data_IF_805748051731
#
_entry.id   IF_805748051731
#
_cell.length_a   1.000
_cell.length_b   1.000
_cell.length_c   1.000
_cell.angle_alpha   90.00
_cell.angle_beta   90.00
_cell.angle_gamma   90.00
#
_symmetry.space_group_name_H-M   'P 1'
#
loop_
_entity.id
_entity.type
_entity.pdbx_description
1 polymer ?
#
# COMPACT_ATOMS: atom_id res chain seq x y z
N UNK A 1 3.67 -19.22 6.68
CA UNK A 1 2.67 -18.24 6.44
C UNK A 1 1.30 -18.83 5.51
N UNK A 2 2.33 -20.02 4.55
CA UNK A 2 0.98 -20.24 3.71
C UNK A 2 -0.65 -20.17 4.48
N UNK A 3 -0.58 -20.95 5.58
CA UNK A 3 -1.97 -20.98 6.41
C UNK A 3 -2.22 -19.55 6.99
N UNK A 4 -1.73 -18.87 6.82
CA UNK A 4 -2.54 -17.08 6.99
C UNK A 4 -2.95 -16.40 5.50
N UNK A 5 -2.89 -17.15 4.57
CA UNK A 5 -3.80 -16.68 3.19
C UNK A 5 -2.32 -15.56 2.53
N UNK A 6 -1.31 -15.70 2.94
CA UNK A 6 0.02 -14.93 2.83
C UNK A 6 0.55 -15.92 1.87
N UNK A 7 0.82 -14.98 0.69
CA UNK A 7 1.64 -15.34 -0.67
C UNK A 7 2.73 -14.70 -1.14
N UNK A 8 4.20 -15.18 -1.24
CA UNK A 8 5.11 -14.22 -2.11
C UNK A 8 4.29 -13.30 -3.12
N UNK A 9 4.75 -12.08 -3.09
CA UNK A 9 4.50 -10.92 -3.73
C UNK A 9 4.76 -11.15 -5.24
N UNK A 10 5.06 -12.48 -6.02
CA UNK A 10 5.26 -12.66 -7.34
C UNK A 10 3.57 -12.89 -8.09
N UNK A 11 3.82 -11.74 -9.09
CA UNK A 11 2.50 -11.40 -10.42
C UNK A 11 2.34 -13.26 -10.45
N UNK A 12 2.31 -13.88 -10.76
CA UNK A 12 2.03 -15.36 -10.89
C UNK A 12 1.08 -16.17 -9.78
N UNK A 13 1.21 -15.54 -8.52
CA UNK A 13 0.29 -16.39 -7.32
C UNK A 13 -0.78 -15.51 -7.25
N UNK A 14 -0.69 -14.40 -7.61
CA UNK A 14 -2.12 -13.04 -7.49
C UNK A 14 -2.84 -13.51 -8.77
N UNK A 15 -2.03 -13.50 -10.14
CA UNK A 15 -2.74 -14.15 -11.20
C UNK A 15 -3.70 -15.09 -10.83
N UNK A 16 -3.15 -16.53 -10.41
CA UNK A 16 -3.95 -17.86 -10.36
C UNK A 16 -5.14 -17.55 -9.07
N UNK A 17 -4.65 -16.93 -7.79
CA UNK A 17 -5.90 -16.66 -6.90
C UNK A 17 -6.94 -15.75 -7.74
N UNK A 18 -6.43 -15.03 -8.65
CA UNK A 18 -7.64 -14.36 -8.96
C UNK A 18 -8.81 -14.83 -10.01
N UNK A 19 -7.65 -16.01 -10.95
CA UNK A 19 -8.34 -17.32 -11.77
C UNK A 19 -9.71 -18.02 -10.34
N UNK A 20 -9.21 -18.28 -9.57
CA UNK A 20 -9.70 -19.31 -8.94
C UNK A 20 -11.18 -18.45 -8.33
N UNK A 21 -11.02 -16.94 -8.19
CA UNK A 21 -12.44 -16.29 -8.09
C UNK A 21 -12.05 -15.94 -6.57
N UNK A 22 -10.88 -15.98 -6.18
CA UNK A 22 -10.02 -15.28 -4.65
C UNK A 22 -10.05 -13.65 -4.55
N UNK A 23 -10.33 -13.16 -3.30
CA UNK A 23 -10.02 -12.01 -2.76
C UNK A 23 -8.92 -11.91 -2.74
N UNK A 24 -7.92 -10.84 -3.50
CA UNK A 24 -6.28 -10.62 -3.27
C UNK A 24 -6.19 -9.48 -2.65
N UNK A 25 -5.80 -9.69 -1.61
CA UNK A 25 -5.53 -7.95 -1.37
C UNK A 25 -3.55 -7.23 -1.17
N UNK A 26 -3.61 -6.07 -1.77
CA UNK A 26 -2.30 -6.36 -1.98
C UNK A 26 -1.90 -4.85 -1.30
N UNK A 27 -0.40 -4.22 -0.81
CA UNK A 27 -0.05 -3.62 -0.48
C UNK A 27 1.11 -2.95 -1.37
N UNK A 28 0.75 -1.88 -2.24
CA UNK A 28 1.78 -1.36 -3.28
C UNK A 28 3.28 -0.98 -2.93
N UNK A 29 2.89 0.26 -1.91
CA UNK A 29 4.18 1.05 -0.77
C UNK A 29 4.89 -0.05 0.00
N UNK A 30 4.43 -1.32 -0.03
CA UNK A 30 5.23 -2.28 0.98
C UNK A 30 5.78 -1.52 3.10
N UNK A 31 7.17 -2.29 2.53
CA UNK A 31 7.89 -1.82 4.19
C UNK A 31 7.94 -0.36 4.12
N UNK A 32 8.12 0.10 3.04
CA UNK A 32 8.11 1.63 2.90
C UNK A 32 6.71 2.57 3.35
N UNK A 33 5.77 1.94 2.75
CA UNK A 33 4.58 2.53 3.20
C UNK A 33 4.19 2.72 4.83
N UNK A 34 4.47 1.00 5.13
CA UNK A 34 4.34 1.00 6.67
C UNK A 34 5.30 1.31 8.01
N UNK A 35 6.20 1.39 7.43
CA UNK A 35 7.27 2.28 8.04
C UNK A 35 7.51 3.58 7.31
N UNK A 36 6.75 4.93 7.03
CA UNK A 36 7.07 5.74 6.70
C UNK A 36 7.38 6.85 8.10
N UNK A 37 8.39 7.22 7.58
CA UNK A 37 8.10 8.37 8.71
C UNK A 37 7.61 9.41 9.34
N UNK A 38 7.50 9.90 10.25
CA UNK A 38 6.29 10.52 10.78
C UNK A 38 5.77 12.21 10.13
N UNK A 39 6.84 12.59 9.66
CA UNK A 39 6.82 13.59 8.86
C UNK A 39 6.67 13.41 7.44
N UNK A 40 6.23 12.03 7.01
CA UNK A 40 5.72 11.78 5.85
C UNK A 40 4.05 10.86 5.99
N UNK A 41 3.26 11.22 6.75
CA UNK A 41 2.35 10.95 7.47
C UNK A 41 1.26 11.04 6.33
N UNK A 42 0.43 10.48 6.41
CA UNK A 42 -0.80 10.40 5.36
C UNK A 42 -0.50 10.53 3.77
N UNK A 43 0.36 10.02 3.09
CA UNK A 43 1.17 10.03 1.66
C UNK A 43 1.16 8.54 1.18
N UNK A 44 0.38 8.60 -0.13
CA UNK A 44 0.86 7.36 -1.18
C UNK A 44 2.37 7.41 -1.14
N UNK A 45 2.95 5.83 -1.50
CA UNK A 45 4.16 5.86 -1.53
C UNK A 45 4.05 4.62 -2.38
N UNK A 46 3.40 4.46 -3.79
CA UNK A 46 3.35 3.59 -4.38
C UNK A 46 4.88 3.87 -5.34
N UNK A 47 4.74 5.26 -5.60
CA UNK A 47 5.91 5.15 -6.64
C UNK A 47 5.72 4.62 -8.48
N UNK A 48 6.35 4.04 -8.77
CA UNK A 48 6.68 3.81 -10.05
C UNK A 48 6.04 1.72 -9.89
N UNK A 49 4.95 1.36 -8.94
CA UNK A 49 4.48 0.12 -8.64
C UNK A 49 2.97 0.13 -9.46
N UNK A 50 3.09 -0.10 -10.42
CA UNK A 50 2.13 -0.56 -11.48
C UNK A 50 1.58 -1.45 -11.24
N UNK A 51 2.42 -2.48 -10.78
CA UNK A 51 2.49 -4.21 -11.33
C UNK A 51 0.67 -4.85 -10.80
N UNK A 52 0.17 -4.43 -9.99
CA UNK A 52 -1.01 -4.75 -9.20
C UNK A 52 -1.99 -4.08 -10.23
N UNK A 53 -2.02 -3.09 -10.85
CA UNK A 53 -2.98 -2.13 -11.43
C UNK A 53 -3.23 -3.15 -12.78
N UNK A 54 -1.46 -3.59 -13.94
CA UNK A 54 -1.33 -4.29 -14.93
C UNK A 54 -2.32 -5.75 -14.48
N UNK A 55 -2.42 -6.44 -13.70
CA UNK A 55 -3.10 -7.20 -13.17
C UNK A 55 -4.30 -7.14 -13.10
N UNK A 56 -5.21 -6.17 -12.56
CA UNK A 56 -6.11 -5.71 -12.80
C UNK A 56 -6.86 -5.63 -13.96
N UNK A 57 -6.14 -4.66 -14.57
CA UNK A 57 -6.45 -4.74 -16.13
C UNK A 57 -6.71 -5.68 -17.16
N UNK A 58 -5.26 -6.80 -16.72
CA UNK A 58 -5.21 -8.37 -17.61
C UNK A 58 -6.61 -8.99 -17.01
N UNK A 59 -6.70 -8.97 -15.83
CA UNK A 59 -7.77 -9.91 -15.14
C UNK A 59 -9.11 -9.53 -15.47
N UNK A 60 -9.25 -8.08 -15.74
CA UNK A 60 -10.68 -7.59 -15.88
C UNK A 60 -11.34 -7.80 -14.78
N UNK A 61 -10.67 -7.22 -13.12
CA UNK A 61 -11.24 -7.79 -11.99
C UNK A 61 -11.31 -5.75 -11.22
N UNK A 62 -12.57 -5.62 -10.70
CA UNK A 62 -12.65 -4.30 -9.74
C UNK A 62 -11.69 -4.05 -8.84
N UNK A 63 -11.16 -2.82 -9.04
CA UNK A 63 -10.45 -2.63 -7.44
C UNK A 63 -11.11 -1.76 -6.40
N UNK A 64 -10.67 -2.17 -5.26
CA UNK A 64 -11.04 -1.37 -4.36
C UNK A 64 -10.29 -1.09 -3.09
N UNK A 65 -10.05 0.19 -3.31
CA UNK A 65 -8.94 0.73 -2.14
C UNK A 65 -9.95 0.80 -0.64
N UNK A 66 -8.57 0.73 0.38
CA UNK A 66 -8.71 0.35 1.41
C UNK A 66 -7.32 1.19 2.67
N UNK A 67 -7.83 2.53 3.37
CA UNK A 67 -7.53 2.99 3.94
C UNK A 67 -7.30 3.31 5.59
N UNK A 68 -6.66 3.37 6.35
CA UNK A 68 -6.69 3.60 7.61
C UNK A 68 -5.59 4.83 8.27
N UNK A 69 -6.03 6.31 7.75
CA UNK A 69 -4.64 7.17 8.02
C UNK A 69 -4.42 6.86 9.40
N UNK A 70 -4.94 6.82 10.47
CA UNK A 70 -4.94 6.98 11.65
C UNK A 70 -3.99 6.09 12.33
N UNK A 71 -3.69 4.65 11.64
CA UNK A 71 -2.72 4.13 11.74
C UNK A 71 -1.23 4.94 11.58
N UNK A 72 -0.83 5.88 10.92
CA UNK A 72 0.12 6.14 10.58
C UNK A 72 0.59 7.12 12.48
N UNK A 73 -0.57 7.15 13.16
CA UNK A 73 0.08 8.04 14.87
C UNK A 73 -0.37 6.91 15.69
N UNK A 74 -0.20 5.70 15.30
CA UNK A 74 0.17 4.77 16.59
C UNK A 74 1.40 4.61 17.22
N UNK A 75 2.43 5.01 16.37
CA UNK A 75 3.76 5.26 16.51
C UNK A 75 3.94 6.65 16.07
N UNK A 76 5.42 6.81 16.61
CA UNK A 76 6.13 8.23 16.19
C UNK A 76 7.52 7.41 15.48
N UNK A 77 7.44 7.40 13.95
CA UNK A 77 8.53 6.86 13.37
C UNK A 77 9.65 7.67 13.32
N UNK A 78 10.95 7.70 13.52
CA UNK A 78 11.83 8.47 13.31
C UNK A 78 12.53 8.33 12.09
N UNK A 79 12.78 9.33 11.46
CA UNK A 79 14.06 8.98 10.03
C UNK A 79 15.31 9.35 10.58
N UNK A 80 16.43 8.12 10.64
CA UNK A 80 17.73 7.74 10.92
C UNK A 80 18.27 7.68 10.16
N UNK A 81 20.06 8.58 9.36
CA UNK A 81 20.78 8.19 8.73
C UNK A 81 21.37 6.89 9.18
N UNK A 82 21.10 6.40 10.04
CA UNK A 82 21.93 5.67 10.11
C UNK A 82 20.89 4.18 9.76
N UNK A 83 19.50 4.08 10.31
CA UNK A 83 18.70 3.32 9.65
C UNK A 83 18.53 2.96 8.27
N UNK A 84 18.83 4.66 7.48
CA UNK A 84 18.36 4.65 6.15
C UNK A 84 20.06 4.06 5.24
N UNK A 85 20.89 3.87 6.25
CA UNK A 85 22.46 3.34 5.76
C UNK A 85 22.28 1.56 6.30
N UNK A 86 21.23 1.18 7.09
CA UNK A 86 21.41 -0.23 7.12
C UNK A 86 20.51 -0.80 6.05
N UNK A 87 19.69 0.04 5.65
CA UNK A 87 18.62 -0.03 4.86
C UNK A 87 18.69 -0.48 3.20
N UNK A 88 20.35 0.99 3.26
CA UNK A 88 20.66 0.39 2.02
C UNK A 88 21.80 -0.50 1.44
N UNK A 89 22.03 -0.96 2.64
CA UNK A 89 23.03 -1.86 2.96
C UNK A 89 22.24 -3.91 3.14
N UNK A 90 21.90 -3.60 3.78
CA UNK A 90 21.01 -4.95 3.89
C UNK A 90 19.54 -5.21 3.75
N UNK A 91 18.76 -4.39 3.04
CA UNK A 91 17.34 -3.94 2.66
C UNK A 91 16.28 -4.64 3.66
N UNK A 92 17.04 -4.69 4.83
CA UNK A 92 16.23 -4.55 5.92
C UNK A 92 15.68 -3.51 6.74
N UNK A 93 14.73 -3.05 7.00
CA UNK A 93 14.46 -1.16 7.14
C UNK A 93 14.17 -1.83 8.96
N UNK A 94 15.06 -0.88 9.58
CA UNK A 94 14.90 -1.10 11.07
C UNK A 94 14.46 0.39 11.88
N UNK A 95 13.51 0.61 11.83
CA UNK A 95 12.90 2.20 12.33
C UNK A 95 13.75 2.43 13.22
N UNK A 96 13.13 2.92 14.33
CA UNK A 96 13.57 3.81 15.06
C UNK A 96 11.83 4.29 15.92
N UNK A 97 11.29 3.67 16.19
CA UNK A 97 9.98 4.43 16.66
C UNK A 97 9.98 3.85 18.07
N UNK A 98 8.73 4.55 18.60
CA UNK A 98 7.91 5.19 19.67
C UNK A 98 6.49 5.06 19.73
N UNK A 99 6.02 4.65 20.79
CA UNK A 99 4.67 4.63 21.37
C UNK A 99 4.18 5.60 22.27
N UNK A 100 3.70 5.05 23.49
CA UNK A 100 3.48 6.14 24.75
C UNK A 100 4.54 6.02 25.29
N UNK A 101 5.30 7.32 25.30
CA UNK A 101 6.48 7.64 25.98
C UNK A 101 7.55 7.46 25.32
N UNK A 102 8.24 6.97 25.84
CA UNK A 102 9.95 6.26 25.38
C UNK A 102 9.23 4.33 25.10
N UNK A 103 8.17 4.48 25.26
CA UNK A 103 7.62 2.47 24.98
C UNK A 103 7.71 2.39 23.60
N UNK A 104 7.77 1.02 23.59
CA UNK A 104 6.90 0.05 22.11
C UNK A 104 5.75 -0.13 22.22
N UNK A 105 4.74 0.55 22.95
CA UNK A 105 3.58 0.77 23.66
C UNK A 105 2.46 1.24 22.35
N UNK A 106 1.66 0.94 21.62
CA UNK A 106 0.98 1.60 20.92
C UNK A 106 0.01 2.92 21.41
N UNK A 107 0.13 3.76 20.70
CA UNK A 107 -0.95 4.58 21.39
C UNK A 107 -2.21 4.25 21.21
N UNK A 108 -3.15 4.63 22.01
CA UNK A 108 -4.60 4.49 21.96
C UNK A 108 -4.93 5.38 20.88
N UNK A 109 -5.37 5.32 20.01
CA UNK A 109 -6.26 6.00 19.16
C UNK A 109 -6.87 5.27 18.38
N UNK A 110 -8.20 5.74 18.08
CA UNK A 110 -9.46 5.45 17.73
C UNK A 110 -9.00 5.33 16.06
N UNK A 111 -8.86 4.25 15.21
CA UNK A 111 -8.71 3.89 14.01
C UNK A 111 -10.24 3.85 13.23
N UNK A 112 -10.27 4.51 11.99
CA UNK A 112 -11.19 4.63 11.54
C UNK A 112 -10.62 4.05 9.83
N UNK A 113 -11.38 2.55 9.52
CA UNK A 113 -11.21 2.35 7.67
C UNK A 113 -11.79 2.91 7.05
N UNK A 114 -11.45 3.34 5.88
CA UNK A 114 -12.19 3.62 4.64
C UNK A 114 -12.12 3.13 3.83
N UNK A 115 -13.10 2.62 2.82
CA UNK A 115 -12.97 1.24 1.87
C UNK A 115 -13.96 2.29 0.62
N UNK A 116 -13.16 2.80 -0.45
CA UNK A 116 -13.91 3.34 -1.54
C UNK A 116 -13.33 2.36 -2.93
N UNK A 117 -14.87 2.28 -4.11
CA UNK A 117 -14.61 1.42 -4.95
C UNK A 117 -16.27 0.86 -5.44
N UNK A 118 -16.18 -0.13 -6.18
CA UNK A 118 -15.32 -0.43 -7.19
C UNK A 118 -14.94 0.27 -7.95
N UNK A 119 -13.42 0.21 -8.12
CA UNK A 119 -12.99 0.77 -9.18
C UNK A 119 -12.67 -0.02 -10.68
N UNK A 120 -13.44 0.26 -11.77
CA UNK A 120 -13.44 -1.12 -12.84
C UNK A 120 -12.41 -0.25 -13.62
N UNK A 121 -11.10 -1.36 -13.89
CA UNK A 121 -10.28 -1.13 -14.61
C UNK A 121 -10.74 -1.00 -16.39
N UNK A 122 -9.91 -0.23 -16.74
CA UNK A 122 -10.22 0.03 -18.62
C UNK A 122 -10.26 -1.74 -19.22
N UNK A 123 -10.97 -1.58 -20.45
CA UNK A 123 -11.01 -2.86 -21.25
C UNK A 123 -9.47 -3.12 -21.63
N UNK A 124 -9.47 -4.23 -21.60
CA UNK A 124 -7.72 -4.85 -22.16
C UNK A 124 -7.94 -4.62 -23.37
N UNK A 125 -6.57 -3.94 -23.56
CA UNK A 125 -6.23 -3.80 -25.21
C UNK A 125 -4.72 -3.60 -25.02
N UNK A 126 -4.07 -4.27 -26.06
CA UNK A 126 -2.41 -4.25 -26.55
C UNK A 126 -1.50 -3.42 -26.69
N UNK A 127 -2.94 -2.52 -27.59
CA UNK A 127 -2.64 -1.42 -28.30
C UNK A 127 -2.35 0.03 -27.48
N UNK A 128 -2.89 0.00 -25.99
CA UNK A 128 -3.17 1.12 -25.28
C UNK A 128 -2.80 0.88 -23.90
N UNK A 129 -2.34 -0.53 -23.74
CA UNK A 129 -2.06 -0.78 -22.52
C UNK A 129 -1.13 -0.44 -21.54
N UNK A 130 -0.18 0.11 -21.74
CA UNK A 130 0.74 1.38 -20.72
C UNK A 130 -0.14 2.41 -20.66
N UNK A 131 -0.29 3.13 -21.07
CA UNK A 131 -0.86 4.45 -21.19
C UNK A 131 -2.73 4.19 -20.14
N UNK A 132 -3.31 2.89 -20.47
CA UNK A 132 -4.43 2.70 -19.62
C UNK A 132 -3.39 2.21 -17.95
N UNK A 133 -2.93 1.63 -17.72
CA UNK A 133 -2.23 1.09 -16.54
C UNK A 133 -1.41 2.71 -15.82
N UNK A 134 -1.18 3.81 -16.85
CA UNK A 134 -0.63 4.90 -16.41
C UNK A 134 -1.61 5.56 -15.76
N UNK A 135 -2.62 6.23 -16.49
CA UNK A 135 -4.00 6.59 -16.64
C UNK A 135 -4.34 5.95 -15.08
N UNK A 136 -4.67 4.60 -15.39
CA UNK A 136 -5.58 3.91 -14.02
C UNK A 136 -4.65 3.81 -12.99
N UNK A 137 -3.30 3.79 -12.84
CA UNK A 137 -2.58 3.68 -11.87
C UNK A 137 -2.54 5.16 -11.26
N UNK A 138 -2.75 6.63 -11.69
CA UNK A 138 -2.89 8.31 -11.79
C UNK A 138 -4.10 7.85 -10.81
N UNK A 139 -4.81 7.51 -11.15
CA UNK A 139 -6.97 7.51 -10.67
C UNK A 139 -6.67 7.02 -9.31
N UNK A 140 -6.10 5.83 -9.38
CA UNK A 140 -6.20 5.08 -7.98
C UNK A 140 -4.90 5.75 -7.28
N UNK A 141 -4.25 6.38 -7.26
CA UNK A 141 -3.25 7.07 -6.48
C UNK A 141 -3.93 8.34 -6.16
N UNK A 142 -4.80 9.03 -7.08
CA UNK A 142 -5.09 10.18 -6.16
C UNK A 142 -6.45 10.11 -5.60
N UNK A 143 -7.44 8.41 -5.49
CA UNK A 143 -8.06 8.24 -4.81
C UNK A 143 -7.92 7.49 -3.45
N UNK A 144 -7.03 7.18 -3.73
CA UNK A 144 -6.09 6.62 -2.23
C UNK A 144 -5.77 7.77 -1.28
N UNK A 145 -4.82 9.19 -1.98
CA UNK A 145 -4.55 10.05 -1.22
C UNK A 145 -5.58 10.65 -0.79
N UNK A 146 -6.87 10.76 -1.68
CA UNK A 146 -8.13 11.31 -0.81
C UNK A 146 -9.02 10.42 0.34
N UNK A 147 -8.33 9.24 0.53
CA UNK A 147 -8.51 8.33 1.64
C UNK A 147 -7.86 9.15 2.93
N UNK A 148 -6.70 9.27 2.66
CA UNK A 148 -5.90 9.37 3.82
C UNK A 148 -5.98 10.84 4.08
N UNK A 149 -6.09 11.70 3.32
CA UNK A 149 -6.49 12.89 3.54
C UNK A 149 -7.57 13.49 4.66
N UNK A 150 -8.44 12.09 4.82
CA UNK A 150 -9.60 12.12 5.80
C UNK A 150 -8.84 11.94 7.29
N UNK A 151 -7.74 11.86 7.58
CA UNK A 151 -6.99 11.22 8.64
C UNK A 151 -6.26 12.82 8.99
N UNK A 152 -6.44 13.61 8.38
CA UNK A 152 -5.69 15.22 8.91
C UNK A 152 -6.70 16.35 9.58
N UNK A 153 -8.02 15.32 9.63
CA UNK A 153 -8.96 16.31 10.38
C UNK A 153 -9.14 15.76 11.41
#
# INVERSE_FOLDING_TARGET
MRDLGVVPGAAGAASELLDQGELVAVAPGGMRECLRPSDQKYQVRWAKRKGFVKLAIEKQVPVYLTACPKADDIFTVYENPITAAIYKNFKFPVPLFRGIGLTTIPKPIALTQYIEGPFQPPAFSSQSFDSDVDSFHALLTEKMQGLLDKGKS
#
